data_IF_842890952267
#
_entry.id   IF_842890952267
#
_cell.length_a   1.000
_cell.length_b   1.000
_cell.length_c   1.000
_cell.angle_alpha   90.00
_cell.angle_beta   90.00
_cell.angle_gamma   90.00
#
_symmetry.space_group_name_H-M   'P 1'
#
loop_
_entity.id
_entity.type
_entity.pdbx_description
1 polymer ?
#
# COMPACT_ATOMS: atom_id res chain seq x y z
N UNK A 1 -24.32 -39.39 21.28
CA UNK A 1 -24.82 -38.67 22.84
C UNK A 1 -23.65 -37.43 23.42
N UNK A 2 -23.92 -36.36 23.01
CA UNK A 2 -22.98 -35.01 23.71
C UNK A 2 -22.34 -35.28 25.08
N UNK A 3 -21.45 -35.31 25.45
CA UNK A 3 -20.74 -35.18 26.73
C UNK A 3 -21.30 -34.02 27.86
N UNK A 4 -21.58 -34.01 29.40
CA UNK A 4 -21.84 -32.74 30.08
C UNK A 4 -21.29 -31.65 29.72
N UNK A 5 -19.53 -31.17 29.13
CA UNK A 5 -19.06 -30.30 29.43
C UNK A 5 -19.09 -29.75 27.77
N UNK A 6 -20.13 -30.59 26.85
CA UNK A 6 -20.08 -29.94 25.38
C UNK A 6 -20.99 -29.15 25.12
N UNK A 7 -20.54 -27.99 24.93
CA UNK A 7 -21.51 -26.93 24.52
C UNK A 7 -22.58 -27.20 23.55
N UNK A 8 -22.96 -28.01 23.17
CA UNK A 8 -24.39 -28.51 22.91
C UNK A 8 -25.03 -29.63 24.09
N UNK A 9 -24.68 -29.71 25.26
CA UNK A 9 -25.20 -30.59 25.93
C UNK A 9 -26.65 -30.23 26.09
N UNK A 10 -26.85 -28.85 26.60
CA UNK A 10 -27.86 -28.87 27.42
C UNK A 10 -28.75 -28.08 26.37
N UNK A 11 -28.56 -27.80 25.14
CA UNK A 11 -29.94 -27.84 23.61
C UNK A 11 -30.51 -28.53 23.91
N UNK A 12 -31.77 -28.19 23.20
CA UNK A 12 -32.73 -29.14 23.07
C UNK A 12 -33.05 -29.91 22.15
N UNK A 13 -33.33 -31.16 21.93
CA UNK A 13 -33.22 -32.67 21.22
C UNK A 13 -33.97 -31.91 20.52
N UNK A 14 -34.25 -32.24 18.97
CA UNK A 14 -35.11 -32.15 17.77
C UNK A 14 -35.09 -33.12 17.14
N UNK A 15 -36.52 -33.77 17.01
CA UNK A 15 -36.86 -34.95 16.46
C UNK A 15 -37.24 -34.86 15.39
N UNK A 16 -36.88 -34.66 13.94
CA UNK A 16 -37.91 -34.60 12.78
C UNK A 16 -38.29 -36.06 12.23
N UNK A 17 -39.65 -36.34 11.88
CA UNK A 17 -40.13 -37.26 11.43
C UNK A 17 -39.94 -37.12 10.09
N UNK A 18 -39.06 -37.72 9.26
CA UNK A 18 -39.56 -37.62 7.58
C UNK A 18 -40.71 -38.80 7.01
N UNK A 19 -41.11 -38.08 5.78
CA UNK A 19 -41.99 -38.97 5.42
C UNK A 19 -42.33 -40.51 4.97
N UNK A 20 -41.04 -41.40 4.90
CA UNK A 20 -40.44 -42.62 4.58
C UNK A 20 -40.69 -43.06 6.23
N UNK A 21 -40.84 -42.46 7.09
CA UNK A 21 -40.88 -42.80 8.96
C UNK A 21 -39.80 -42.87 9.69
N UNK A 22 -39.00 -42.55 9.19
CA UNK A 22 -37.35 -42.31 9.87
C UNK A 22 -37.89 -41.23 10.73
N UNK A 23 -37.03 -41.23 11.87
CA UNK A 23 -37.07 -40.40 12.81
C UNK A 23 -34.97 -39.78 13.52
N UNK A 24 -35.03 -38.91 12.62
CA UNK A 24 -33.55 -38.17 12.62
C UNK A 24 -33.86 -37.10 13.98
N UNK A 25 -32.35 -37.82 14.71
CA UNK A 25 -32.70 -36.48 16.09
C UNK A 25 -31.61 -36.27 15.57
N UNK A 26 -31.69 -34.48 16.04
CA UNK A 26 -30.81 -33.92 16.33
C UNK A 26 -30.55 -32.77 17.35
N UNK A 27 -29.83 -31.98 17.69
CA UNK A 27 -29.71 -30.83 18.49
C UNK A 27 -30.53 -29.49 17.97
N UNK A 28 -30.84 -28.67 17.90
CA UNK A 28 -31.49 -27.19 17.62
C UNK A 28 -29.78 -26.59 17.56
N UNK A 29 -29.99 -25.56 16.55
CA UNK A 29 -28.72 -24.71 16.99
C UNK A 29 -28.39 -23.69 17.66
N UNK A 30 -27.29 -23.77 18.41
CA UNK A 30 -26.95 -22.64 19.86
C UNK A 30 -26.80 -21.30 18.90
N UNK A 31 -27.42 -20.77 19.79
CA UNK A 31 -27.41 -19.64 19.57
C UNK A 31 -25.92 -18.53 20.54
N UNK A 32 -25.21 -18.38 19.91
CA UNK A 32 -23.73 -17.59 20.73
C UNK A 32 -24.14 -16.40 21.81
N UNK A 33 -24.12 -17.18 22.96
CA UNK A 33 -23.95 -15.92 23.96
C UNK A 33 -23.36 -14.87 23.98
N UNK A 34 -23.54 -13.86 24.18
CA UNK A 34 -22.85 -12.40 24.68
C UNK A 34 -21.90 -12.50 25.20
N UNK A 35 -20.69 -13.32 25.13
CA UNK A 35 -19.62 -13.38 26.33
C UNK A 35 -18.81 -12.43 26.45
N UNK A 36 -18.58 -11.39 27.47
CA UNK A 36 -17.56 -10.81 27.74
C UNK A 36 -16.40 -11.08 27.66
N UNK A 37 -14.92 -10.73 27.41
CA UNK A 37 -13.78 -11.24 28.00
C UNK A 37 -13.38 -10.47 28.62
N UNK A 38 -12.90 -11.20 29.68
CA UNK A 38 -12.16 -10.22 30.73
C UNK A 38 -10.54 -10.57 30.83
N UNK A 39 -10.11 -10.40 30.00
CA UNK A 39 -8.64 -10.30 29.67
C UNK A 39 -8.00 -10.81 28.31
N UNK A 40 -7.73 -10.02 27.92
CA UNK A 40 -7.34 -9.75 26.25
C UNK A 40 -6.31 -10.07 26.13
N UNK A 41 -5.46 -11.34 25.31
CA UNK A 41 -4.38 -11.82 25.16
C UNK A 41 -3.93 -11.48 23.49
N UNK A 42 -2.88 -11.13 23.40
CA UNK A 42 -2.04 -10.81 21.89
C UNK A 42 -1.51 -11.94 21.44
N UNK A 43 -2.30 -12.89 20.06
CA UNK A 43 -1.56 -13.79 19.12
C UNK A 43 -0.63 -13.70 18.51
N UNK A 44 0.38 -15.09 19.20
CA UNK A 44 1.52 -15.03 18.81
C UNK A 44 1.82 -16.03 17.55
N UNK A 45 2.45 -16.04 16.79
CA UNK A 45 3.13 -17.20 15.81
C UNK A 45 3.10 -18.23 16.25
N UNK A 46 2.70 -19.08 15.77
CA UNK A 46 2.37 -20.69 16.50
C UNK A 46 1.55 -20.65 17.54
N UNK A 47 0.26 -19.47 17.77
CA UNK A 47 -0.40 -20.51 18.88
C UNK A 47 -1.74 -20.54 18.28
N UNK A 48 -1.86 -22.11 19.25
CA UNK A 48 -3.11 -22.84 18.66
C UNK A 48 -3.92 -22.72 20.27
N UNK A 49 -5.20 -22.64 19.40
CA UNK A 49 -6.64 -22.43 20.19
C UNK A 49 -6.91 -23.43 21.81
N UNK A 50 -7.00 -24.63 21.14
CA UNK A 50 -6.53 -25.80 22.46
C UNK A 50 -5.35 -25.52 23.64
N UNK A 51 -4.33 -24.89 22.72
CA UNK A 51 -3.00 -24.84 23.98
C UNK A 51 -3.46 -23.38 24.89
N UNK A 52 -4.21 -22.33 23.71
CA UNK A 52 -4.51 -20.75 24.47
C UNK A 52 -5.56 -21.25 26.03
N UNK A 53 -6.44 -22.09 25.28
CA UNK A 53 -7.69 -22.75 26.62
C UNK A 53 -7.14 -23.85 27.29
N UNK A 54 -5.84 -24.34 27.03
CA UNK A 54 -5.25 -24.88 28.27
C UNK A 54 -4.76 -24.28 29.01
N UNK A 55 -3.90 -23.20 28.73
CA UNK A 55 -2.90 -21.62 29.16
C UNK A 55 -4.24 -21.36 30.22
N UNK A 56 -5.57 -20.65 30.03
CA UNK A 56 -6.32 -19.74 30.61
C UNK A 56 -7.63 -20.37 31.22
N UNK A 57 -7.99 -21.48 30.64
CA UNK A 57 -8.94 -22.23 30.95
C UNK A 57 -8.78 -23.58 31.75
N UNK A 58 -7.61 -24.16 32.04
CA UNK A 58 -7.01 -25.22 32.37
C UNK A 58 -7.43 -26.33 31.57
N UNK A 59 -8.10 -26.18 30.71
CA UNK A 59 -8.96 -27.19 29.53
C UNK A 59 -8.35 -26.93 28.72
N UNK A 60 -7.99 -27.97 27.54
CA UNK A 60 -8.03 -28.10 25.74
C UNK A 60 -9.28 -27.72 25.43
N UNK A 61 -10.17 -28.91 25.87
CA UNK A 61 -11.29 -28.85 24.72
C UNK A 61 -12.60 -27.50 25.37
N UNK A 62 -12.03 -26.53 26.17
CA UNK A 62 -12.63 -25.26 26.39
C UNK A 62 -12.48 -24.43 25.35
N UNK A 63 -11.38 -23.99 24.31
CA UNK A 63 -11.64 -23.37 22.78
C UNK A 63 -12.67 -22.84 22.20
N UNK A 64 -13.78 -23.52 22.44
CA UNK A 64 -15.17 -22.76 21.83
C UNK A 64 -15.05 -21.71 22.53
N UNK A 65 -15.69 -21.43 23.86
CA UNK A 65 -15.53 -20.68 24.54
C UNK A 65 -14.16 -19.45 24.20
N UNK A 66 -13.73 -19.57 23.91
CA UNK A 66 -12.57 -18.64 23.68
C UNK A 66 -13.31 -17.60 22.17
N UNK A 67 -13.96 -18.62 21.22
CA UNK A 67 -14.65 -18.56 19.79
C UNK A 67 -15.61 -17.51 20.26
N UNK A 68 -16.86 -18.00 21.23
CA UNK A 68 -17.82 -17.72 21.89
C UNK A 68 -18.03 -15.87 22.24
N UNK A 69 -16.17 -15.53 22.92
CA UNK A 69 -16.18 -14.49 23.56
C UNK A 69 -15.47 -13.70 22.13
N UNK A 70 -15.56 -13.92 21.31
CA UNK A 70 -14.63 -13.18 19.92
C UNK A 70 -15.63 -13.25 18.65
N UNK A 71 -17.26 -13.31 18.56
CA UNK A 71 -18.33 -13.39 17.23
C UNK A 71 -17.52 -13.20 16.69
N UNK A 72 -17.11 -11.81 16.03
CA UNK A 72 -16.47 -11.17 14.80
C UNK A 72 -15.86 -12.49 14.29
N UNK A 73 -15.46 -13.73 14.83
CA UNK A 73 -14.93 -14.66 13.73
C UNK A 73 -16.03 -15.86 13.42
N UNK A 74 -15.74 -16.57 12.30
CA UNK A 74 -16.50 -17.28 12.07
C UNK A 74 -15.81 -18.94 12.32
N UNK A 75 -14.55 -18.81 12.22
CA UNK A 75 -13.38 -19.73 12.87
C UNK A 75 -12.72 -19.75 13.71
N UNK A 76 -12.10 -20.89 14.44
CA UNK A 76 -11.26 -20.60 15.16
C UNK A 76 -9.47 -20.29 14.60
N UNK A 77 -9.61 -20.43 12.58
CA UNK A 77 -8.55 -20.66 12.60
C UNK A 77 -8.15 -18.79 11.50
N UNK A 78 -9.55 -18.80 11.39
CA UNK A 78 -9.65 -16.49 11.08
C UNK A 78 -9.07 -16.21 12.53
N UNK A 79 -9.27 -16.73 13.70
CA UNK A 79 -9.44 -16.16 14.78
C UNK A 79 -7.81 -15.87 15.40
N UNK A 80 -7.10 -17.13 15.12
CA UNK A 80 -5.28 -17.13 15.01
C UNK A 80 -4.62 -16.79 14.20
N UNK A 81 -5.97 -16.32 12.67
CA UNK A 81 -4.57 -15.99 11.31
C UNK A 81 -3.71 -17.10 10.94
N UNK A 82 -4.77 -18.52 11.12
CA UNK A 82 -3.88 -19.41 10.15
C UNK A 82 -5.37 -19.43 9.01
N UNK A 83 -6.10 -19.06 8.34
CA UNK A 83 -6.75 -19.11 7.61
C UNK A 83 -6.04 -19.32 6.17
N UNK A 84 -6.29 -19.90 5.25
CA UNK A 84 -5.22 -20.10 3.78
C UNK A 84 -5.84 -18.89 3.51
N UNK A 85 -6.52 -18.18 3.36
CA UNK A 85 -6.93 -17.15 2.48
C UNK A 85 -6.06 -15.80 3.69
N UNK A 86 -5.15 -15.25 3.19
CA UNK A 86 -4.09 -14.12 3.14
C UNK A 86 -4.61 -12.40 2.64
N UNK A 87 -4.00 -11.71 3.90
CA UNK A 87 -3.61 -11.07 2.96
C UNK A 87 -2.46 -9.94 2.82
N UNK A 88 -1.91 -10.00 1.46
CA UNK A 88 -0.49 -9.47 1.48
C UNK A 88 -0.72 -8.16 1.02
N UNK A 89 0.25 -7.54 1.73
CA UNK A 89 0.41 -5.61 1.72
C UNK A 89 1.83 -5.41 0.78
N UNK A 90 1.73 -5.04 -0.40
CA UNK A 90 3.66 -4.94 -1.24
C UNK A 90 3.15 -3.51 -0.88
N UNK A 91 4.57 -2.70 -0.59
CA UNK A 91 4.33 -0.97 -1.25
C UNK A 91 5.76 -1.39 -2.36
N UNK A 92 5.08 -0.96 -3.87
CA UNK A 92 6.00 -1.07 -4.99
C UNK A 92 6.22 0.27 -5.32
N UNK A 93 7.32 0.57 -6.17
CA UNK A 93 8.11 1.45 -6.77
C UNK A 93 8.18 1.36 -8.32
N UNK A 94 8.41 2.41 -9.05
CA UNK A 94 8.37 2.40 -10.32
C UNK A 94 9.37 3.81 -10.74
N UNK A 95 10.00 3.61 -11.16
CA UNK A 95 10.94 4.72 -12.01
C UNK A 95 9.95 5.10 -13.24
N UNK A 96 9.95 6.04 -13.68
CA UNK A 96 9.04 6.77 -14.67
C UNK A 96 7.74 6.98 -14.06
N UNK A 97 6.80 7.69 -15.15
CA UNK A 97 5.98 8.35 -14.89
C UNK A 97 4.94 7.20 -14.71
N UNK A 98 4.25 6.54 -15.35
CA UNK A 98 3.50 5.45 -14.99
C UNK A 98 3.29 3.94 -15.47
N UNK A 99 3.29 3.17 -14.91
CA UNK A 99 3.38 1.55 -14.58
C UNK A 99 2.04 1.13 -15.37
N UNK A 100 2.36 0.24 -16.00
CA UNK A 100 1.12 -0.50 -16.67
C UNK A 100 0.32 -1.10 -15.59
N UNK A 101 -0.46 -0.42 -14.77
CA UNK A 101 -1.16 -0.89 -13.66
C UNK A 101 -2.22 -1.95 -14.62
N UNK A 102 -2.37 -1.78 -15.75
CA UNK A 102 -3.44 -2.75 -16.53
C UNK A 102 -2.85 -4.31 -16.60
N UNK A 103 -1.55 -4.03 -17.12
CA UNK A 103 -0.54 -5.31 -17.24
C UNK A 103 -0.58 -6.20 -15.73
N UNK A 104 -0.65 -5.72 -14.98
CA UNK A 104 0.03 -5.95 -13.95
C UNK A 104 -1.28 -7.11 -13.10
N UNK A 105 -2.08 -5.72 -13.22
CA UNK A 105 -3.37 -6.67 -12.43
C UNK A 105 -3.99 -7.13 -13.70
N UNK A 106 -4.18 -7.60 -14.93
CA UNK A 106 -4.27 -8.72 -15.29
C UNK A 106 -3.68 -9.85 -15.16
N UNK A 107 -2.19 -9.74 -14.72
CA UNK A 107 -1.00 -10.92 -14.88
C UNK A 107 -1.56 -11.60 -13.51
N UNK A 108 -1.83 -10.59 -12.49
CA UNK A 108 -2.14 -11.40 -10.98
C UNK A 108 -3.64 -11.95 -11.03
N UNK A 109 -4.86 -11.71 -11.66
CA UNK A 109 -5.83 -11.95 -11.51
C UNK A 109 -6.26 -13.26 -12.42
N UNK A 110 -5.08 -13.80 -13.19
CA UNK A 110 -5.10 -14.96 -14.25
C UNK A 110 -4.51 -16.47 -12.97
N UNK A 111 -3.82 -15.85 -12.17
CA UNK A 111 -3.12 -16.35 -10.98
C UNK A 111 -4.49 -17.24 -10.29
N UNK A 112 -4.32 -18.05 -10.51
CA UNK A 112 -4.90 -19.32 -9.73
C UNK A 112 -5.01 -18.91 -7.68
N UNK A 113 -6.09 -18.75 -7.57
CA UNK A 113 -5.54 -18.58 -6.01
C UNK A 113 -5.74 -16.99 -5.59
N UNK A 114 -5.77 -15.88 -6.49
CA UNK A 114 -5.97 -14.73 -6.01
C UNK A 114 -7.38 -14.48 -6.27
N UNK A 115 -7.74 -13.87 -4.84
CA UNK A 115 -9.33 -13.56 -5.15
C UNK A 115 -9.61 -12.15 -4.92
N UNK A 116 -8.84 -11.14 -5.29
CA UNK A 116 -8.89 -9.64 -5.22
C UNK A 116 -7.62 -8.75 -5.01
N UNK A 117 -7.45 -8.00 -5.46
CA UNK A 117 -5.91 -6.85 -5.80
C UNK A 117 -6.95 -5.48 -5.36
N UNK A 118 -6.15 -4.55 -4.61
CA UNK A 118 -6.83 -3.31 -4.13
C UNK A 118 -5.56 -2.59 -4.18
N UNK A 119 -6.04 -1.50 -5.56
CA UNK A 119 -4.68 -0.06 -5.17
C UNK A 119 -5.30 1.11 -4.95
N UNK A 120 -5.36 2.35 -4.46
CA UNK A 120 -5.84 3.32 -4.04
C UNK A 120 -7.40 2.98 -3.52
N UNK A 121 -7.66 3.98 -3.15
CA UNK A 121 -8.99 4.42 -1.79
C UNK A 121 -10.39 3.17 -2.35
N UNK A 122 -11.11 2.83 -1.22
CA UNK A 122 -11.32 3.35 -0.18
C UNK A 122 -10.21 2.65 0.90
N UNK A 123 -9.47 3.43 1.49
CA UNK A 123 -9.21 3.79 3.16
C UNK A 123 -7.21 3.96 3.17
N UNK A 124 -6.74 4.57 1.71
CA UNK A 124 -5.74 5.62 1.64
C UNK A 124 -4.77 4.46 1.90
N UNK A 125 -3.67 4.20 0.56
CA UNK A 125 -2.15 5.26 0.30
C UNK A 125 -2.34 5.63 -0.58
N UNK A 126 -2.11 7.18 -1.00
CA UNK A 126 -1.20 8.08 -2.31
C UNK A 126 0.06 8.29 -2.00
N UNK A 127 0.13 8.17 -3.49
CA UNK A 127 1.38 8.51 -3.82
C UNK A 127 2.57 9.11 -3.02
N UNK A 128 3.35 8.80 -2.88
CA UNK A 128 4.44 9.46 -2.57
C UNK A 128 5.65 9.82 -3.39
N UNK A 129 5.57 10.73 -4.39
CA UNK A 129 6.38 11.24 -5.45
C UNK A 129 7.61 11.26 -4.76
N UNK A 130 8.77 10.58 -4.69
CA UNK A 130 9.73 10.42 -4.17
C UNK A 130 11.05 10.80 -5.59
N UNK A 131 11.35 12.18 -5.44
CA UNK A 131 12.45 12.33 -6.24
C UNK A 131 14.24 11.65 -5.74
N UNK A 132 14.23 11.17 -6.60
CA UNK A 132 15.43 11.10 -5.99
C UNK A 132 16.77 11.87 -7.04
N UNK A 133 17.43 12.75 -6.32
CA UNK A 133 18.21 13.45 -7.27
C UNK A 133 19.75 12.84 -7.48
N UNK A 134 20.40 12.30 -8.64
CA UNK A 134 21.35 12.45 -8.58
C UNK A 134 22.30 13.44 -9.32
N UNK A 135 23.16 13.84 -8.66
CA UNK A 135 24.02 15.20 -8.76
C UNK A 135 25.27 14.45 -9.83
N UNK A 136 24.76 15.08 -10.93
CA UNK A 136 25.58 15.75 -11.96
C UNK A 136 25.83 16.94 -12.06
N UNK A 137 26.50 17.47 -10.97
CA UNK A 137 26.93 18.90 -10.41
C UNK A 137 27.49 19.82 -12.31
N UNK A 138 26.70 20.09 -12.92
CA UNK A 138 27.18 20.89 -13.53
C UNK A 138 26.50 22.34 -13.46
N UNK A 139 27.06 23.30 -13.00
CA UNK A 139 26.62 24.74 -12.88
C UNK A 139 27.13 25.66 -13.43
N UNK A 140 26.93 26.56 -14.13
CA UNK A 140 27.02 27.46 -14.67
C UNK A 140 26.29 29.16 -14.70
N UNK A 141 27.52 30.28 -14.90
CA UNK A 141 27.42 31.24 -13.99
C UNK A 141 26.44 32.08 -15.14
N UNK A 142 25.21 32.42 -15.39
CA UNK A 142 24.43 33.76 -15.83
C UNK A 142 25.20 35.28 -15.44
N UNK A 143 26.11 35.15 -16.93
CA UNK A 143 26.36 36.68 -17.02
C UNK A 143 24.95 37.30 -17.02
N UNK A 144 25.44 38.68 -16.06
CA UNK A 144 24.94 39.83 -15.64
C UNK A 144 24.22 40.36 -16.52
N UNK A 145 22.78 39.72 -16.75
CA UNK A 145 21.97 39.73 -17.99
C UNK A 145 20.26 40.63 -17.57
N UNK A 146 20.65 42.29 -17.70
CA UNK A 146 19.90 42.96 -17.89
C UNK A 146 18.60 42.72 -18.84
N UNK A 147 18.76 42.00 -19.71
CA UNK A 147 17.62 41.62 -20.75
C UNK A 147 17.18 40.00 -20.31
N UNK A 148 15.90 40.52 -19.68
CA UNK A 148 14.97 39.27 -20.14
C UNK A 148 15.13 38.26 -19.14
N UNK A 149 14.75 38.77 -17.75
CA UNK A 149 14.28 37.06 -17.27
C UNK A 149 13.21 37.73 -16.04
N UNK A 150 13.43 38.95 -15.91
CA UNK A 150 12.07 39.53 -14.59
C UNK A 150 11.37 40.51 -15.15
N UNK A 151 10.46 40.70 -14.84
CA UNK A 151 8.94 42.01 -15.02
C UNK A 151 9.47 42.90 -14.38
N UNK A 152 10.32 44.12 -14.42
CA UNK A 152 10.76 45.01 -13.52
C UNK A 152 9.87 45.67 -12.58
N UNK A 153 8.27 45.86 -13.47
CA UNK A 153 7.11 46.19 -12.71
C UNK A 153 6.54 45.20 -11.59
N UNK A 154 7.16 43.90 -11.66
CA UNK A 154 6.19 43.16 -10.26
C UNK A 154 7.48 42.29 -9.54
N UNK A 155 8.92 42.31 -9.82
CA UNK A 155 9.59 41.37 -9.00
C UNK A 155 9.21 39.97 -9.15
N UNK A 156 8.31 39.63 -10.09
CA UNK A 156 8.08 38.08 -10.50
C UNK A 156 8.99 37.68 -11.17
N UNK A 157 9.65 36.74 -11.10
CA UNK A 157 10.27 35.69 -12.14
C UNK A 157 9.23 35.33 -13.46
N UNK A 158 9.56 36.57 -14.74
CA UNK A 158 8.50 36.00 -15.78
C UNK A 158 7.93 34.49 -16.40
N UNK A 159 9.11 33.30 -15.77
CA UNK A 159 8.52 31.95 -15.83
C UNK A 159 7.24 31.85 -15.47
N UNK A 160 6.62 32.67 -14.10
CA UNK A 160 5.29 31.68 -14.05
C UNK A 160 3.90 32.68 -15.09
N UNK A 161 4.51 33.30 -15.99
CA UNK A 161 2.99 33.64 -16.74
C UNK A 161 3.59 33.06 -18.06
N UNK A 162 4.54 32.63 -18.40
CA UNK A 162 5.70 32.36 -19.79
C UNK A 162 5.74 30.49 -20.14
N UNK A 163 4.88 29.89 -19.38
CA UNK A 163 4.85 28.20 -19.64
C UNK A 163 3.89 28.12 -20.50
N UNK A 164 2.96 28.88 -21.18
CA UNK A 164 2.11 29.12 -22.52
C UNK A 164 2.31 29.63 -23.26
N UNK A 165 3.45 30.67 -23.49
CA UNK A 165 3.85 31.46 -24.99
C UNK A 165 4.84 32.25 -24.89
N UNK A 166 5.77 31.89 -24.15
CA UNK A 166 7.11 32.75 -24.39
C UNK A 166 8.41 32.09 -24.94
N UNK A 167 8.86 32.89 -26.14
CA UNK A 167 10.20 32.14 -26.63
C UNK A 167 11.29 31.79 -25.06
N UNK A 168 11.86 31.17 -25.08
CA UNK A 168 12.87 30.85 -23.81
C UNK A 168 14.27 31.45 -24.10
N UNK A 169 15.21 32.27 -23.38
CA UNK A 169 15.72 33.07 -23.64
C UNK A 169 17.28 32.21 -24.24
N UNK A 170 18.01 32.72 -25.00
CA UNK A 170 18.90 31.92 -25.85
C UNK A 170 20.01 31.50 -24.70
N UNK A 171 20.42 31.96 -23.73
CA UNK A 171 21.04 32.05 -22.40
C UNK A 171 20.53 30.30 -22.20
N UNK A 172 19.42 30.04 -21.59
CA UNK A 172 18.66 29.16 -20.62
C UNK A 172 18.86 28.22 -22.10
N UNK A 173 18.54 28.03 -23.66
CA UNK A 173 18.75 26.90 -24.58
C UNK A 173 20.00 26.49 -24.89
N UNK A 174 20.89 27.52 -24.66
CA UNK A 174 22.27 27.20 -24.59
C UNK A 174 22.98 26.49 -23.47
N UNK A 175 22.32 26.69 -22.73
CA UNK A 175 22.90 26.08 -21.28
C UNK A 175 22.23 24.57 -20.92
N UNK A 176 21.00 24.20 -21.49
CA UNK A 176 19.74 23.08 -21.58
C UNK A 176 20.76 22.22 -22.48
N UNK A 177 21.16 22.69 -24.09
CA UNK A 177 21.27 22.03 -25.27
C UNK A 177 22.37 21.21 -25.08
N UNK A 178 23.88 21.43 -24.38
CA UNK A 178 25.03 20.48 -23.98
C UNK A 178 24.19 18.99 -23.26
N UNK A 179 23.14 19.67 -22.57
CA UNK A 179 22.70 18.29 -21.40
C UNK A 179 21.51 17.49 -22.15
N UNK A 180 21.80 17.36 -24.01
CA UNK A 180 20.86 16.83 -24.53
C UNK A 180 19.24 17.60 -24.55
N UNK A 181 19.09 18.69 -23.41
CA UNK A 181 17.61 19.28 -23.77
C UNK A 181 17.44 20.75 -24.68
N UNK A 182 16.51 20.33 -25.81
CA UNK A 182 16.87 21.34 -26.92
C UNK A 182 15.46 22.22 -26.11
N UNK A 183 15.03 23.65 -26.06
CA UNK A 183 13.77 23.87 -25.54
C UNK A 183 12.88 24.05 -27.31
N UNK A 184 13.52 23.76 -28.41
CA UNK A 184 12.57 24.06 -29.11
C UNK A 184 11.43 23.07 -29.75
N UNK A 185 10.99 22.24 -28.93
CA UNK A 185 9.64 21.32 -28.89
C UNK A 185 8.58 21.52 -28.04
N UNK A 186 7.80 20.14 -28.09
CA UNK A 186 6.71 20.34 -27.07
C UNK A 186 6.95 20.24 -25.70
N UNK A 187 7.42 20.99 -24.68
CA UNK A 187 7.77 20.55 -23.37
C UNK A 187 7.15 21.81 -22.45
N UNK A 188 7.18 20.97 -21.69
CA UNK A 188 6.49 21.61 -20.40
C UNK A 188 6.94 21.95 -19.54
N UNK A 189 7.30 23.30 -18.59
CA UNK A 189 8.03 23.22 -17.84
C UNK A 189 6.78 23.75 -16.13
N UNK A 190 7.14 23.65 -15.32
CA UNK A 190 6.09 23.01 -14.23
C UNK A 190 7.28 23.63 -12.91
N UNK A 191 6.59 24.55 -11.85
CA UNK A 191 7.19 24.95 -10.65
C UNK A 191 6.69 24.21 -9.52
N UNK A 192 7.47 23.61 -8.68
CA UNK A 192 6.71 23.00 -7.19
C UNK A 192 7.60 23.39 -6.05
N UNK A 193 6.97 24.86 -5.73
CA UNK A 193 7.91 25.85 -4.80
C UNK A 193 9.11 25.76 -4.69
N UNK A 194 9.25 26.33 -3.99
CA UNK A 194 11.09 27.05 -3.27
C UNK A 194 12.44 26.72 -4.48
N UNK A 195 11.81 27.57 -5.60
CA UNK A 195 12.90 27.51 -6.97
C UNK A 195 13.12 26.44 -7.46
N UNK A 196 12.04 25.08 -7.43
CA UNK A 196 12.52 24.57 -8.09
C UNK A 196 11.48 23.88 -9.23
N UNK A 197 12.43 23.94 -10.41
CA UNK A 197 11.61 23.95 -11.67
C UNK A 197 11.61 22.61 -12.63
N UNK A 198 10.91 21.99 -13.20
CA UNK A 198 10.95 20.75 -13.58
C UNK A 198 10.74 20.54 -15.41
N UNK A 199 11.15 19.99 -15.71
CA UNK A 199 11.18 20.42 -17.42
C UNK A 199 11.05 18.81 -17.99
N UNK A 200 9.43 18.84 -18.61
CA UNK A 200 8.83 17.81 -18.75
C UNK A 200 8.94 17.46 -20.29
N UNK A 201 8.30 16.35 -20.93
CA UNK A 201 8.08 16.73 -22.60
C UNK A 201 6.79 16.61 -22.38
N UNK A 202 5.89 16.73 -24.02
CA UNK A 202 4.49 16.48 -23.64
C UNK A 202 4.06 15.19 -23.20
N UNK A 203 5.02 13.92 -23.63
CA UNK A 203 4.53 12.77 -22.92
C UNK A 203 5.49 12.39 -21.65
N UNK A 204 5.73 13.32 -20.76
CA UNK A 204 6.19 13.64 -19.24
C UNK A 204 7.79 12.66 -19.63
N UNK A 205 8.54 11.79 -20.29
CA UNK A 205 9.16 10.98 -19.73
C UNK A 205 10.29 11.76 -19.24
N UNK A 206 11.04 12.37 -19.83
CA UNK A 206 12.08 13.24 -18.98
C UNK A 206 12.26 14.06 -17.94
N UNK A 207 12.82 14.31 -16.88
CA UNK A 207 12.63 15.05 -15.73
C UNK A 207 14.14 15.99 -14.85
N UNK A 208 14.34 17.11 -16.16
CA UNK A 208 15.22 17.80 -15.80
C UNK A 208 14.59 18.73 -14.53
N UNK A 209 15.06 18.27 -12.87
CA UNK A 209 14.96 20.06 -12.39
C UNK A 209 16.02 20.73 -12.33
N UNK A 210 15.94 22.02 -12.44
CA UNK A 210 16.87 23.02 -12.11
C UNK A 210 16.19 24.04 -10.62
N UNK A 211 17.11 24.29 -10.13
CA UNK A 211 17.26 25.57 -9.21
C UNK A 211 17.95 26.99 -9.71
N UNK A 212 17.10 27.71 -9.75
CA UNK A 212 18.01 29.29 -9.77
C UNK A 212 18.50 29.74 -8.73
N UNK A 213 19.41 30.18 -8.25
CA UNK A 213 19.96 31.18 -7.01
C UNK A 213 20.23 32.31 -7.82
N UNK A 214 19.39 33.09 -7.17
CA UNK A 214 19.47 34.35 -7.26
C UNK A 214 20.49 34.91 -6.45
N UNK A 215 21.53 35.39 -6.69
CA UNK A 215 22.64 36.59 -6.22
C UNK A 215 22.46 38.10 -5.97
N UNK A 216 22.99 38.83 -4.90
CA UNK A 216 23.49 40.04 -4.85
C UNK A 216 24.09 40.51 -5.31
N UNK A 217 24.44 41.66 -6.55
CA UNK A 217 25.09 42.25 -6.82
C UNK A 217 26.85 42.62 -6.43
N UNK A 218 27.86 41.85 -6.51
CA UNK A 218 28.46 41.72 -7.50
C UNK A 218 28.20 40.31 -8.27
N UNK A 219 27.57 39.50 -7.33
CA UNK A 219 27.85 37.61 -7.59
C UNK A 219 26.62 37.19 -8.84
N UNK A 220 27.29 36.81 -9.65
CA UNK A 220 26.84 36.49 -11.04
C UNK A 220 25.68 35.39 -10.78
N UNK A 221 24.54 35.36 -10.84
CA UNK A 221 23.39 34.18 -10.66
C UNK A 221 23.60 32.78 -10.90
N UNK A 222 23.50 32.22 -10.38
CA UNK A 222 23.33 30.80 -10.84
C UNK A 222 22.36 29.49 -11.10
N UNK A 223 22.42 28.87 -11.60
CA UNK A 223 21.70 27.58 -12.45
C UNK A 223 22.30 26.07 -11.72
N UNK A 224 21.57 25.71 -11.24
CA UNK A 224 21.98 24.24 -10.81
C UNK A 224 21.11 23.35 -11.68
N UNK A 225 21.78 22.80 -12.50
CA UNK A 225 20.98 21.28 -13.36
C UNK A 225 21.18 20.14 -12.61
N UNK A 226 19.91 19.61 -12.53
CA UNK A 226 20.23 18.04 -11.58
C UNK A 226 19.23 17.44 -12.31
N UNK A 227 20.01 16.06 -12.41
CA UNK A 227 19.61 14.83 -13.48
C UNK A 227 18.60 14.07 -12.07
N UNK A 228 16.99 13.91 -12.09
CA UNK A 228 16.24 13.57 -11.74
C UNK A 228 16.11 12.17 -11.70
N UNK A 229 15.77 11.29 -11.29
CA UNK A 229 14.82 10.46 -11.46
C UNK A 229 13.92 10.38 -10.66
N UNK A 230 12.41 10.10 -11.67
CA UNK A 230 11.34 10.38 -10.55
C UNK A 230 10.74 8.67 -10.33
N UNK A 231 10.58 8.43 -9.07
CA UNK A 231 10.37 7.08 -8.57
C UNK A 231 8.92 7.27 -8.10
N UNK A 232 7.87 6.66 -8.27
CA UNK A 232 6.73 6.42 -7.66
C UNK A 232 6.44 5.47 -7.00
N UNK A 233 5.82 5.88 -5.61
CA UNK A 233 5.54 4.73 -4.52
C UNK A 233 4.70 4.33 -4.10
N UNK A 234 3.98 3.42 -4.48
CA UNK A 234 2.24 2.69 -4.46
C UNK A 234 2.46 1.90 -3.01
N UNK A 235 0.79 1.78 -2.66
CA UNK A 235 1.00 -0.04 -1.67
C UNK A 235 -0.36 -0.64 -2.76
N UNK A 236 -0.16 -1.60 -2.32
CA UNK A 236 -1.17 -2.84 -3.22
C UNK A 236 -1.45 -3.54 -2.29
N UNK A 237 -2.69 -3.90 -2.16
CA UNK A 237 -3.12 -5.14 -1.07
C UNK A 237 -3.76 -6.30 -2.23
N UNK A 238 -3.12 -7.38 -2.07
CA UNK A 238 -3.18 -8.64 -2.64
C UNK A 238 -3.98 -9.79 -1.39
N UNK A 239 -5.11 -9.74 -1.59
CA UNK A 239 -6.08 -11.20 -1.12
C UNK A 239 -6.47 -11.92 -1.90
N UNK A 240 -5.23 -13.12 -0.91
CA UNK A 240 -5.24 -14.30 -2.06
C UNK A 240 -5.45 -16.13 -0.68
N UNK A 241 -5.29 -16.98 -1.58
CA UNK A 241 -4.92 -18.72 -1.12
C UNK A 241 -3.92 -19.22 -0.99
N UNK A 242 -3.37 -18.91 0.26
CA UNK A 242 -1.80 -19.81 0.47
C UNK A 242 -1.52 -20.87 -0.32
N UNK A 243 -2.86 -21.61 -0.06
CA UNK A 243 -2.73 -22.91 -0.84
C UNK A 243 -2.40 -23.43 -2.40
N UNK A 244 -2.68 -22.19 -3.10
CA UNK A 244 -2.78 -22.24 -4.27
C UNK A 244 -1.61 -21.46 -5.37
N UNK A 245 -1.38 -20.56 -4.19
CA UNK A 245 -0.35 -19.25 -4.95
C UNK A 245 1.00 -19.30 -3.91
N UNK A 246 1.94 -19.13 -3.86
CA UNK A 246 3.11 -18.99 -2.76
C UNK A 246 3.28 -17.30 -3.05
N UNK A 247 3.17 -16.58 -2.10
CA UNK A 247 3.84 -15.06 -1.77
C UNK A 247 4.52 -14.56 -2.68
N UNK A 248 5.49 -15.56 -2.78
CA UNK A 248 6.98 -14.76 -3.66
C UNK A 248 6.54 -14.93 -5.55
N UNK A 249 5.56 -16.07 -5.58
CA UNK A 249 5.11 -15.91 -6.75
C UNK A 249 4.67 -14.83 -7.49
N UNK A 250 3.35 -14.13 -6.33
CA UNK A 250 2.89 -13.39 -6.32
C UNK A 250 4.40 -11.81 -6.58
N UNK A 251 5.01 -11.76 -5.64
CA UNK A 251 6.43 -10.75 -5.99
C UNK A 251 7.12 -10.72 -7.59
N UNK A 252 7.13 -12.23 -7.36
CA UNK A 252 7.87 -12.04 -8.90
C UNK A 252 6.99 -11.47 -10.16
N UNK A 253 5.94 -11.82 -10.15
CA UNK A 253 5.45 -11.40 -10.84
C UNK A 253 5.22 -9.87 -11.07
N UNK A 254 4.93 -9.27 -10.01
CA UNK A 254 5.23 -8.06 -9.71
C UNK A 254 5.57 -7.16 -10.31
N UNK A 255 7.16 -7.96 -9.99
CA UNK A 255 8.72 -7.27 -10.50
C UNK A 255 8.81 -7.35 -11.76
N UNK A 256 8.27 -8.81 -12.56
CA UNK A 256 8.22 -9.31 -14.15
C UNK A 256 7.38 -8.06 -14.74
N UNK A 257 6.55 -7.28 -14.10
CA UNK A 257 5.90 -6.35 -14.72
C UNK A 257 6.77 -4.81 -14.37
N UNK A 258 8.01 -4.72 -14.25
CA UNK A 258 8.60 -3.71 -14.13
C UNK A 258 8.46 -3.16 -12.76
N UNK A 259 7.71 -3.39 -11.81
CA UNK A 259 7.77 -2.60 -10.63
C UNK A 259 8.79 -3.32 -9.58
N UNK A 260 9.54 -2.01 -8.53
CA UNK A 260 10.37 -2.35 -7.68
C UNK A 260 9.82 -2.71 -6.44
N UNK A 261 9.61 -4.14 -6.05
CA UNK A 261 9.06 -4.22 -4.52
C UNK A 261 9.95 -3.61 -3.13
N UNK A 262 9.61 -2.34 -2.62
CA UNK A 262 10.46 -2.30 -1.44
C UNK A 262 9.95 -2.40 -0.42
N UNK A 263 8.94 -3.33 -0.11
CA UNK A 263 8.74 -4.17 1.17
C UNK A 263 7.11 -4.66 1.02
N UNK A 264 7.34 -5.83 2.02
CA UNK A 264 5.55 -6.57 2.07
C UNK A 264 5.60 -7.02 3.22
N UNK A 265 4.47 -7.12 3.29
CA UNK A 265 4.04 -7.59 4.89
C UNK A 265 2.27 -8.11 5.02
N UNK A 266 2.27 -9.23 5.78
CA UNK A 266 1.16 -10.08 6.06
C UNK A 266 -0.25 -9.25 6.78
N UNK A 267 -0.96 -8.59 6.11
CA UNK A 267 -2.10 -8.60 7.62
C UNK A 267 -2.47 -9.70 8.02
N UNK A 268 -1.85 -9.93 8.81
CA UNK A 268 -2.58 -11.33 9.55
C UNK A 268 -3.30 -10.48 11.13
N UNK A 269 -3.59 -11.40 11.73
CA UNK A 269 -3.88 -11.58 13.48
C UNK A 269 -2.95 -12.07 14.28
N UNK A 270 -1.76 -12.41 13.63
CA UNK A 270 -0.57 -12.31 14.86
C UNK A 270 -0.28 -10.80 14.88
N UNK A 271 -0.27 -10.81 16.29
CA UNK A 271 -0.05 -9.25 17.10
C UNK A 271 -1.46 -8.44 17.51
N UNK A 272 -2.47 -9.42 17.12
CA UNK A 272 -3.69 -8.77 17.60
C UNK A 272 -4.55 -9.21 18.67
N UNK A 273 -4.98 -9.04 19.32
CA UNK A 273 -5.67 -8.90 20.67
C UNK A 273 -6.86 -9.73 20.49
N UNK A 274 -7.17 -10.89 21.34
CA UNK A 274 -8.69 -11.91 21.31
C UNK A 274 -9.08 -11.62 22.98
N UNK A 275 -10.29 -11.38 23.02
CA UNK A 275 -10.62 -11.60 24.17
C UNK A 275 -10.75 -13.07 24.66
N UNK A 276 -10.29 -12.95 26.36
CA UNK A 276 -10.23 -14.92 26.86
C UNK A 276 -11.28 -14.27 27.84
N UNK A 277 -12.12 -15.14 28.24
CA UNK A 277 -13.50 -15.43 28.83
C UNK A 277 -13.16 -15.68 30.00
N UNK A 278 -13.56 -15.47 31.29
CA UNK A 278 -13.42 -15.78 32.52
C UNK A 278 -13.12 -17.29 32.64
N UNK A 279 -12.43 -18.34 33.29
CA UNK A 279 -13.03 -19.48 33.33
C UNK A 279 -14.12 -19.56 34.38
N UNK A 280 -15.21 -20.42 33.42
CA UNK A 280 -16.87 -20.77 33.64
C UNK A 280 -16.97 -21.59 34.45
N UNK A 281 -16.81 -21.72 36.07
CA UNK A 281 -17.81 -21.95 36.98
C UNK A 281 -19.26 -22.57 36.65
N UNK A 282 -19.50 -23.27 35.84
CA UNK A 282 -20.51 -23.78 35.45
C UNK A 282 -21.03 -25.37 35.55
#
# INVERSE_FOLDING_TARGET
MFNKRSRYYKLDKLAIRRSDGLTINGKQLRVQPKTEGKVFYQIESGDRIDHLAYKFLRQSKLWWHICDANPAFFSPKELLGTSPIKHLRVVVSFQGYQPEWVALFSSLHRKIGVQQILHGENGQTKVHRQLTYSVMSSFATIPDTDEVLFDPDTDEVLFDQAVRMQTISPALDTFLSPGGITLGGAIRVTKDGDNLWYVDDLENQIVYAYVLTLNDDPVPDEVSLFEATVFHTWMVEIIYNENSIASEELLDDIQSAGFNVDSHEFIGRVGKKIAIPAKYFG
#
